data_IF_240433898789
#
_entry.id   IF_240433898789
#
_cell.length_a   1.000
_cell.length_b   1.000
_cell.length_c   1.000
_cell.angle_alpha   90.00
_cell.angle_beta   90.00
_cell.angle_gamma   90.00
#
_symmetry.space_group_name_H-M   'P 1'
#
loop_
_entity.id
_entity.type
_entity.pdbx_description
1 polymer ?
#
# COMPACT_ATOMS: atom_id res chain seq x y z
N UNK A 1 -8.98 -6.95 -26.44
CA UNK A 1 -7.48 -6.60 -27.01
C UNK A 1 -7.90 -5.51 -27.51
N UNK A 2 -8.46 -5.04 -29.02
CA UNK A 2 -8.94 -3.71 -29.52
C UNK A 2 -9.04 -2.52 -28.50
N UNK A 3 -9.93 -3.12 -27.02
CA UNK A 3 -10.08 -1.88 -26.02
C UNK A 3 -8.70 -1.72 -25.18
N UNK A 4 -7.95 -2.39 -24.90
CA UNK A 4 -6.83 -2.33 -24.21
C UNK A 4 -5.93 -1.58 -24.89
N UNK A 5 -5.48 -1.60 -26.34
CA UNK A 5 -4.93 -0.86 -27.06
C UNK A 5 -5.57 0.48 -26.89
N UNK A 6 -7.15 0.73 -27.32
CA UNK A 6 -6.92 1.83 -27.13
C UNK A 6 -7.64 2.80 -25.94
N UNK A 7 -7.56 2.09 -25.40
CA UNK A 7 -7.46 2.61 -23.86
C UNK A 7 -5.94 3.01 -23.49
N UNK A 8 -4.82 2.41 -24.01
CA UNK A 8 -3.30 2.53 -24.33
C UNK A 8 -3.06 3.84 -24.63
N UNK A 9 -3.17 4.16 -25.78
CA UNK A 9 -3.38 5.27 -26.51
C UNK A 9 -3.67 6.48 -26.15
N UNK A 10 -4.88 6.15 -25.65
CA UNK A 10 -5.61 7.29 -24.92
C UNK A 10 -5.22 7.76 -23.77
N UNK A 11 -4.41 6.98 -22.44
CA UNK A 11 -3.82 7.04 -21.31
C UNK A 11 -2.17 7.88 -21.61
N UNK A 12 -1.62 7.66 -23.20
CA UNK A 12 -0.43 8.12 -23.50
C UNK A 12 -1.16 9.58 -23.70
N UNK A 13 -2.04 9.77 -24.58
CA UNK A 13 -1.89 10.93 -24.74
C UNK A 13 -2.45 12.30 -23.93
N UNK A 14 -3.04 11.25 -22.97
CA UNK A 14 -3.29 12.28 -21.74
C UNK A 14 -2.48 12.44 -21.04
N UNK A 15 -1.43 11.21 -20.81
CA UNK A 15 -0.03 11.98 -20.14
C UNK A 15 0.80 12.68 -20.58
N UNK A 16 1.15 12.68 -21.77
CA UNK A 16 1.40 13.76 -22.49
C UNK A 16 1.01 15.16 -22.22
N UNK A 17 0.06 15.06 -22.73
CA UNK A 17 -0.73 16.90 -22.34
C UNK A 17 -1.02 17.01 -21.25
N UNK A 18 -0.72 16.33 -20.42
CA UNK A 18 -0.93 16.39 -18.73
C UNK A 18 0.31 17.14 -18.34
N UNK A 19 1.27 16.27 -18.28
CA UNK A 19 2.67 15.94 -17.64
C UNK A 19 3.68 16.03 -18.62
N UNK A 20 3.46 16.14 -20.17
CA UNK A 20 4.54 16.26 -20.94
C UNK A 20 5.48 14.87 -20.97
N UNK A 21 4.76 14.04 -20.38
CA UNK A 21 5.13 12.85 -21.06
C UNK A 21 4.21 11.37 -20.61
N UNK A 22 4.21 11.40 -21.93
CA UNK A 22 3.33 9.54 -22.79
C UNK A 22 3.98 8.22 -22.14
N UNK A 23 4.79 8.60 -21.14
CA UNK A 23 5.37 7.07 -20.83
C UNK A 23 4.22 6.24 -20.21
N UNK A 24 3.92 4.83 -20.37
CA UNK A 24 2.48 4.25 -20.08
C UNK A 24 2.92 2.87 -19.79
N UNK A 25 2.85 1.90 -18.64
CA UNK A 25 2.58 0.51 -18.57
C UNK A 25 1.48 0.00 -18.26
N UNK A 26 1.32 -0.82 -18.22
CA UNK A 26 0.11 -1.92 -17.82
C UNK A 26 0.19 -2.79 -16.48
N UNK A 27 -0.77 -2.84 -15.73
CA UNK A 27 -0.64 -3.84 -14.86
C UNK A 27 -1.73 -4.92 -14.81
N UNK A 28 -2.18 -5.76 -14.06
CA UNK A 28 -2.75 -6.63 -13.51
C UNK A 28 -4.25 -6.15 -13.25
N UNK A 29 -5.44 -5.90 -13.31
CA UNK A 29 -6.02 -5.03 -12.54
C UNK A 29 -6.79 -6.20 -11.64
N UNK A 30 -6.72 -6.46 -10.20
CA UNK A 30 -6.47 -7.41 -9.30
C UNK A 30 -7.99 -6.70 -8.40
N UNK A 31 -9.17 -7.61 -8.50
CA UNK A 31 -10.41 -7.37 -8.63
C UNK A 31 -11.31 -8.44 -7.89
N UNK A 32 -11.87 -8.62 -6.71
CA UNK A 32 -12.45 -7.58 -5.89
C UNK A 32 -10.45 -7.79 -5.13
N UNK A 33 -10.33 -6.70 -4.49
CA UNK A 33 -9.54 -6.64 -3.71
C UNK A 33 -9.82 -5.18 -2.13
N UNK A 34 -9.15 -5.78 -1.24
CA UNK A 34 -8.83 -4.80 -0.37
C UNK A 34 -7.47 -3.67 -0.12
N UNK A 35 -7.36 -2.71 0.22
CA UNK A 35 -6.85 -1.72 0.56
C UNK A 35 -5.96 -2.15 1.94
N UNK A 36 -5.27 -2.81 2.08
CA UNK A 36 -4.55 -2.56 2.99
C UNK A 36 -2.92 -2.39 2.95
N UNK A 37 -2.75 -1.51 4.44
CA UNK A 37 -1.26 -1.30 4.69
C UNK A 37 -0.28 -0.73 5.83
N UNK A 38 1.01 -1.56 5.82
CA UNK A 38 1.39 -1.74 7.08
C UNK A 38 2.58 0.00 7.42
N UNK A 39 2.42 0.02 8.86
CA UNK A 39 3.02 1.23 8.81
C UNK A 39 4.73 1.01 9.19
N UNK A 40 5.53 1.53 8.61
CA UNK A 40 7.12 0.98 9.08
C UNK A 40 7.51 2.42 9.89
N UNK A 41 8.60 1.80 10.68
CA UNK A 41 9.22 2.49 11.06
C UNK A 41 10.88 1.92 10.74
N UNK A 42 12.18 3.02 10.61
CA UNK A 42 12.97 2.47 10.32
C UNK A 42 14.22 3.33 10.86
N UNK A 43 15.17 3.12 11.26
CA UNK A 43 16.48 4.13 11.97
C UNK A 43 17.48 3.73 10.91
N UNK A 44 18.72 4.89 11.00
CA UNK A 44 20.00 4.75 10.42
C UNK A 44 20.30 3.42 10.25
N UNK A 45 20.83 2.51 11.80
CA UNK A 45 21.34 1.78 11.72
C UNK A 45 20.94 0.30 10.81
N UNK A 46 19.66 0.52 10.32
CA UNK A 46 19.15 -0.54 9.40
C UNK A 46 18.45 -1.13 10.48
N UNK A 47 17.66 -0.84 11.58
CA UNK A 47 16.42 -1.59 12.06
C UNK A 47 15.08 -1.56 11.22
N UNK A 48 14.61 -2.12 10.96
CA UNK A 48 13.26 -1.73 10.66
C UNK A 48 11.70 -2.75 10.97
N UNK A 49 10.85 -1.90 11.65
CA UNK A 49 9.97 -2.44 12.26
C UNK A 49 8.65 -2.38 11.48
N UNK A 50 7.81 -3.06 11.77
CA UNK A 50 6.54 -3.12 11.23
C UNK A 50 5.29 -2.77 12.64
N UNK A 51 4.77 -1.53 12.79
CA UNK A 51 3.73 -1.30 13.78
C UNK A 51 2.01 -1.50 13.27
N UNK A 52 2.16 -2.65 12.98
CA UNK A 52 0.96 -2.92 12.23
C UNK A 52 0.37 -2.89 11.14
N UNK A 53 -0.61 -3.05 10.67
CA UNK A 53 -1.47 -2.70 9.17
C UNK A 53 -2.65 -2.03 9.50
N UNK A 54 -3.16 -1.22 8.22
CA UNK A 54 -4.55 -0.62 8.55
C UNK A 54 -5.47 -0.92 6.76
N UNK A 55 -6.18 -1.37 7.56
CA UNK A 55 -7.76 -1.29 6.37
C UNK A 55 -8.36 -0.49 5.87
N UNK A 56 -7.93 0.28 4.30
CA UNK A 56 -8.06 1.60 3.68
C UNK A 56 -9.29 1.25 2.79
N UNK A 57 -9.95 0.11 2.52
CA UNK A 57 -10.82 -0.03 1.44
C UNK A 57 -11.72 0.87 1.31
N UNK A 58 -12.15 1.60 2.66
CA UNK A 58 -13.81 2.26 2.61
C UNK A 58 -12.95 3.56 2.06
N UNK A 59 -13.19 3.86 0.82
CA UNK A 59 -12.64 4.77 -0.52
C UNK A 59 -13.96 5.69 -1.11
N UNK A 60 -13.45 6.89 -1.27
CA UNK A 60 -14.65 7.64 -2.50
C UNK A 60 -13.47 8.24 -3.04
N UNK A 61 -13.37 7.71 -4.50
CA UNK A 61 -12.44 8.23 -5.73
C UNK A 61 -11.11 8.27 -5.68
N UNK A 62 -11.23 6.99 -4.50
CA UNK A 62 -9.56 6.63 -4.56
C UNK A 62 -9.04 7.82 -2.81
N UNK A 63 -9.76 7.82 -2.36
CA UNK A 63 -9.76 9.15 -1.20
C UNK A 63 -10.11 8.08 -0.10
N UNK A 64 -9.10 7.47 0.88
CA UNK A 64 -9.65 6.74 2.04
C UNK A 64 -10.74 7.93 2.83
N UNK A 65 -11.27 6.78 3.70
CA UNK A 65 -12.46 7.81 4.20
C UNK A 65 -12.75 6.85 5.82
N UNK A 66 -12.00 5.88 5.73
CA UNK A 66 -12.57 5.00 6.93
C UNK A 66 -11.25 3.70 7.18
N UNK A 67 -10.40 4.22 8.03
CA UNK A 67 -9.38 3.30 8.29
C UNK A 67 -9.74 2.41 9.63
N UNK A 68 -9.02 1.38 9.40
CA UNK A 68 -9.29 0.57 10.36
C UNK A 68 -8.03 -0.53 10.59
N UNK A 69 -8.18 -0.72 11.84
CA UNK A 69 -6.26 -1.24 12.73
C UNK A 69 -7.08 -2.10 13.91
N UNK A 70 -6.59 -3.15 14.24
CA UNK A 70 -6.51 -4.03 12.71
C UNK A 70 -6.75 -4.81 11.68
N UNK A 71 -6.46 -4.83 10.43
CA UNK A 71 -7.00 -5.03 8.94
C UNK A 71 -8.10 -5.89 9.96
N UNK A 72 -9.81 -5.86 9.71
CA UNK A 72 -10.93 -6.67 9.66
C UNK A 72 -10.65 -7.86 8.31
N UNK A 73 -10.22 -7.80 7.23
CA UNK A 73 -10.36 -8.54 6.09
C UNK A 73 -9.29 -9.85 6.23
N UNK A 74 -8.42 -9.32 7.37
CA UNK A 74 -7.19 -10.58 7.73
C UNK A 74 -7.44 -11.12 9.07
N UNK A 75 -8.88 -10.92 9.17
CA UNK A 75 -8.94 -11.78 10.74
C UNK A 75 -9.27 -13.40 10.32
N UNK A 76 -8.52 -14.32 11.46
CA UNK A 76 -8.05 -15.62 11.28
C UNK A 76 -7.10 -15.75 9.95
N UNK A 77 -6.24 -14.99 9.63
CA UNK A 77 -5.40 -14.97 8.28
C UNK A 77 -4.19 -14.82 9.05
N UNK A 78 -3.51 -15.22 9.91
CA UNK A 78 -2.32 -14.62 10.63
C UNK A 78 -1.28 -15.02 10.14
N UNK A 79 -0.83 -16.26 9.39
CA UNK A 79 -0.45 -16.66 8.43
C UNK A 79 0.18 -15.19 7.24
N UNK A 80 -1.01 -14.72 6.63
CA UNK A 80 -1.01 -13.76 5.43
C UNK A 80 -0.72 -12.34 6.13
N UNK A 81 -0.72 -12.35 7.64
CA UNK A 81 -0.58 -10.97 7.94
C UNK A 81 1.09 -11.12 8.57
N UNK A 82 1.19 -12.13 9.23
CA UNK A 82 3.01 -12.31 8.86
C UNK A 82 3.86 -12.25 8.12
N UNK A 83 3.35 -12.89 6.53
CA UNK A 83 3.73 -12.26 5.63
C UNK A 83 3.74 -11.22 4.93
N UNK A 84 2.51 -10.52 5.20
CA UNK A 84 3.01 -8.75 4.58
C UNK A 84 3.54 -8.13 4.96
N UNK A 85 3.45 -8.05 6.89
CA UNK A 85 4.74 -7.71 7.63
C UNK A 85 5.83 -7.48 7.53
N UNK A 86 6.44 -9.23 6.73
CA UNK A 86 7.62 -9.25 6.42
C UNK A 86 7.73 -8.50 5.37
N UNK A 87 7.10 -8.87 4.14
CA UNK A 87 7.33 -8.31 2.74
C UNK A 87 7.65 -6.72 3.19
N UNK A 88 6.89 -6.06 3.85
CA UNK A 88 6.98 -4.77 4.10
C UNK A 88 8.35 -4.38 4.51
N UNK A 89 8.84 -5.40 5.87
CA UNK A 89 10.18 -4.80 6.39
C UNK A 89 11.08 -4.91 5.67
N UNK A 90 10.58 -6.43 4.80
CA UNK A 90 11.90 -6.67 3.82
C UNK A 90 12.13 -5.18 2.49
N UNK A 91 10.62 -5.07 2.11
CA UNK A 91 11.30 -3.69 1.06
C UNK A 91 12.09 -2.87 1.52
N UNK A 92 11.19 -2.08 2.95
CA UNK A 92 11.86 -1.12 3.31
C UNK A 92 13.73 -1.62 3.77
N UNK A 93 13.99 -2.73 4.15
CA UNK A 93 15.89 -2.96 4.06
C UNK A 93 16.44 -2.63 2.83
N UNK A 94 16.08 -3.42 1.78
CA UNK A 94 16.15 -3.72 0.45
C UNK A 94 16.46 -2.14 -0.40
N UNK A 95 15.68 -0.97 0.50
CA UNK A 95 16.08 0.22 -0.22
C UNK A 95 16.76 1.06 0.90
N UNK A 96 17.02 1.13 1.70
CA UNK A 96 17.76 1.36 2.98
C UNK A 96 16.78 2.81 3.72
N UNK A 97 15.89 2.46 3.95
CA UNK A 97 14.91 3.17 4.12
C UNK A 97 14.80 3.63 5.78
N UNK A 98 15.12 5.41 5.76
CA UNK A 98 14.81 5.84 7.09
C UNK A 98 13.77 6.74 7.23
N UNK A 99 12.95 6.55 8.41
CA UNK A 99 11.86 7.39 8.85
C UNK A 99 10.58 6.46 9.26
N UNK A 100 9.76 7.59 9.15
CA UNK A 100 8.23 6.79 9.11
C UNK A 100 7.48 6.99 7.65
N UNK A 101 7.01 5.30 7.34
CA UNK A 101 6.53 5.27 6.40
C UNK A 101 5.58 4.22 6.15
N UNK A 102 4.66 3.52 5.29
CA UNK A 102 3.76 2.86 5.25
C UNK A 102 3.53 2.55 3.38
N UNK A 103 3.75 0.85 3.68
CA UNK A 103 3.68 0.24 2.49
C UNK A 103 2.30 -0.16 2.28
N UNK A 104 1.93 0.05 0.85
CA UNK A 104 0.68 -0.47 0.57
C UNK A 104 0.23 -1.86 -0.38
N UNK A 105 -0.73 -2.67 -0.02
CA UNK A 105 -0.65 -3.62 -0.39
C UNK A 105 -2.19 -3.88 -0.97
N UNK A 106 -2.26 -4.25 -1.84
CA UNK A 106 -3.78 -5.24 -2.72
C UNK A 106 -4.17 -6.65 -2.44
N UNK A 107 -4.66 -6.79 -1.63
CA UNK A 107 -4.89 -7.72 -0.83
C UNK A 107 -6.56 -8.64 -1.46
N UNK A 108 -6.84 -10.20 -1.81
CA UNK A 108 -7.23 -10.28 -2.86
C UNK A 108 -7.95 -11.66 -1.93
N UNK A 109 -9.00 -12.10 -1.24
CA UNK A 109 -9.81 -13.09 -0.67
C UNK A 109 -8.89 -14.40 -1.29
N UNK A 110 -8.32 -14.79 -1.72
CA UNK A 110 -7.73 -15.67 -2.45
C UNK A 110 -5.84 -16.21 -1.54
N UNK A 111 -5.74 -14.95 -0.89
CA UNK A 111 -4.84 -15.13 0.38
C UNK A 111 -3.58 -14.41 -0.46
N UNK A 112 -3.52 -14.31 -1.93
CA UNK A 112 -2.52 -13.23 -2.44
C UNK A 112 -2.59 -11.69 -1.85
N UNK A 113 -1.46 -11.08 -2.11
CA UNK A 113 -1.38 -9.55 -1.95
C UNK A 113 -0.14 -9.43 -2.95
N UNK A 114 -0.13 -8.20 -3.50
CA UNK A 114 0.38 -7.32 -4.14
C UNK A 114 0.97 -6.18 -3.88
N UNK A 115 2.05 -5.62 -3.72
CA UNK A 115 2.29 -4.28 -3.59
C UNK A 115 2.02 -3.57 -4.50
N UNK A 116 1.63 -2.17 -4.04
CA UNK A 116 1.23 -0.90 -4.90
C UNK A 116 1.83 -0.33 -4.75
N UNK A 117 2.25 0.72 -3.64
CA UNK A 117 3.27 1.85 -3.21
C UNK A 117 4.12 1.79 -2.02
N UNK A 118 4.48 2.83 -2.06
CA UNK A 118 5.33 3.33 -0.51
C UNK A 118 4.90 4.68 -0.58
N UNK A 119 4.34 5.01 0.58
CA UNK A 119 4.68 6.74 0.72
C UNK A 119 5.84 6.74 2.13
N UNK A 120 6.67 7.51 1.53
CA UNK A 120 7.73 7.62 2.03
C UNK A 120 7.79 9.18 3.25
N UNK A 121 6.95 9.23 4.01
CA UNK A 121 6.35 10.42 4.90
C UNK A 121 5.07 8.93 6.20
N UNK A 122 5.29 10.18 6.86
CA UNK A 122 3.66 9.89 8.06
C UNK A 122 2.75 10.33 7.06
N UNK A 123 1.24 9.31 7.36
CA UNK A 123 0.31 9.86 6.65
C UNK A 123 -0.81 10.65 7.82
N UNK A 124 -1.60 10.47 7.22
CA UNK A 124 -2.61 11.47 8.03
C UNK A 124 -3.75 10.20 8.84
N UNK A 125 -3.59 8.94 8.43
CA UNK A 125 -4.15 8.01 8.91
C UNK A 125 -3.08 7.71 10.53
N UNK A 126 -2.08 7.74 10.48
CA UNK A 126 -1.24 7.52 11.39
C UNK A 126 -1.92 7.48 12.65
N UNK A 127 -2.33 7.90 13.16
CA UNK A 127 -3.03 8.22 14.48
C UNK A 127 -4.08 6.74 14.66
N UNK A 128 -4.44 5.90 13.66
CA UNK A 128 -5.23 4.94 13.71
C UNK A 128 -3.90 3.76 14.45
N UNK A 129 -3.00 3.84 13.80
CA UNK A 129 -1.79 2.81 13.70
C UNK A 129 -1.34 3.19 15.95
N UNK A 130 -1.01 4.43 16.22
CA UNK A 130 -0.57 5.11 17.27
C UNK A 130 -2.04 4.69 19.02
N UNK A 131 -3.01 4.89 18.15
CA UNK A 131 -3.77 4.16 19.31
C UNK A 131 -4.25 2.76 19.45
N UNK A 132 -3.82 1.54 18.74
CA UNK A 132 -3.71 0.26 18.99
C UNK A 132 -2.35 -0.07 19.10
N UNK A 133 -1.23 0.75 19.05
CA UNK A 133 0.05 0.06 19.36
C UNK A 133 0.52 1.05 20.80
N UNK A 134 -0.42 2.10 21.37
CA UNK A 134 0.06 2.98 22.41
C UNK A 134 1.50 3.51 22.34
N UNK A 135 1.57 3.93 20.73
CA UNK A 135 3.22 4.57 20.66
C UNK A 135 2.31 5.89 19.71
N UNK A 136 3.79 6.38 19.43
CA UNK A 136 3.87 8.31 19.08
C UNK A 136 4.44 7.98 18.04
N UNK A 137 3.95 8.38 16.25
CA UNK A 137 5.31 8.32 15.11
C UNK A 137 5.77 9.65 15.28
#
# INVERSE_FOLDING_TARGET
>A
MEDAAKAFIEARGRGEAVFGDGECYMEKFVAPAHHVEVQIMADKQGHVFSLGERECSVQRRNQKLIEESPAPCLDGRDDIRARMHKAARDLARAVGYEGAGTIEFLYSDDGNFYFMEMNTRLQVEHPVTEFVTDTDL
#
